data_IF_160421041230
#
_entry.id   IF_160421041230
#
_cell.length_a   1.000
_cell.length_b   1.000
_cell.length_c   1.000
_cell.angle_alpha   90.00
_cell.angle_beta   90.00
_cell.angle_gamma   90.00
#
_symmetry.space_group_name_H-M   'P 1'
#
loop_
_entity.id
_entity.type
_entity.pdbx_description
1 polymer ?
#
# COMPACT_ATOMS: atom_id res chain seq x y z
N UNK A 1 -1.85 5.99 -21.18
CA UNK A 1 -1.14 5.07 -21.82
C UNK A 1 -0.53 4.09 -20.85
N UNK A 2 0.38 4.93 -19.69
CA UNK A 2 1.29 4.36 -19.20
C UNK A 2 0.83 3.79 -17.86
N UNK A 3 -0.49 4.19 -17.46
CA UNK A 3 -0.95 3.29 -16.15
C UNK A 3 -0.98 2.26 -15.99
N UNK A 4 -0.72 1.25 -14.91
CA UNK A 4 -0.89 0.39 -14.84
C UNK A 4 0.60 -0.58 -15.49
N UNK A 5 1.18 -0.48 -16.07
CA UNK A 5 2.34 -0.75 -17.14
C UNK A 5 3.50 -1.25 -16.87
N UNK A 6 3.55 -2.25 -15.86
CA UNK A 6 5.11 -2.53 -15.12
C UNK A 6 6.18 -2.85 -15.78
N UNK A 7 6.00 -3.55 -17.04
CA UNK A 7 7.13 -3.90 -18.10
C UNK A 7 7.69 -2.67 -18.94
N UNK A 8 7.23 -1.53 -18.92
CA UNK A 8 8.18 -0.61 -19.43
C UNK A 8 7.22 -0.69 -21.16
N UNK A 9 7.22 0.34 -21.79
CA UNK A 9 6.63 0.10 -23.27
C UNK A 9 7.67 0.78 -23.79
N UNK A 10 7.96 0.14 -25.16
CA UNK A 10 8.75 0.61 -26.35
C UNK A 10 8.30 1.59 -27.20
N UNK A 11 9.05 2.94 -27.30
CA UNK A 11 8.99 4.20 -27.80
C UNK A 11 8.66 3.69 -29.28
N UNK A 12 8.26 2.77 -30.24
CA UNK A 12 7.49 2.34 -31.38
C UNK A 12 6.34 1.83 -31.06
N UNK A 13 5.96 1.40 -29.87
CA UNK A 13 4.61 0.89 -29.49
C UNK A 13 3.90 2.29 -29.30
N UNK A 14 4.39 3.26 -28.42
CA UNK A 14 3.67 4.61 -28.14
C UNK A 14 2.98 5.06 -29.00
N UNK A 15 3.08 5.21 -30.53
CA UNK A 15 2.11 6.04 -31.04
C UNK A 15 1.10 5.20 -31.82
N UNK A 16 0.93 4.00 -31.58
CA UNK A 16 -0.02 2.41 -31.73
C UNK A 16 -1.01 2.60 -30.74
N UNK A 17 -0.40 2.88 -29.50
CA UNK A 17 -1.12 3.01 -28.08
C UNK A 17 -1.78 4.00 -28.41
N UNK A 18 -1.21 5.16 -28.74
CA UNK A 18 -1.71 6.54 -28.23
C UNK A 18 -3.28 6.61 -29.49
N UNK A 19 -3.00 5.97 -30.87
CA UNK A 19 -3.97 6.37 -31.29
C UNK A 19 -5.40 5.06 -30.73
N UNK A 20 -5.23 3.99 -30.51
CA UNK A 20 -5.99 3.01 -30.06
C UNK A 20 -6.79 3.68 -27.92
N UNK A 21 -6.18 4.55 -27.42
CA UNK A 21 -6.81 4.99 -26.33
C UNK A 21 -7.53 6.41 -27.08
N UNK A 22 -6.78 6.71 -27.52
CA UNK A 22 -7.55 8.16 -28.24
C UNK A 22 -8.36 8.91 -29.24
N UNK A 23 -8.22 7.72 -29.87
CA UNK A 23 -8.62 7.24 -31.59
C UNK A 23 -8.27 8.42 -32.11
N UNK A 24 -7.54 9.05 -32.34
CA UNK A 24 -6.67 9.98 -33.03
C UNK A 24 -5.29 9.88 -33.52
N UNK A 25 -5.18 10.96 -34.50
CA UNK A 25 -3.55 10.68 -34.87
C UNK A 25 -2.41 11.20 -33.83
N UNK A 26 -1.57 10.49 -33.56
CA UNK A 26 -0.51 11.11 -32.10
C UNK A 26 0.13 12.05 -33.26
N UNK A 27 0.15 13.33 -32.22
CA UNK A 27 0.83 14.06 -32.09
C UNK A 27 3.00 14.03 -33.04
N UNK A 28 2.98 14.84 -33.90
CA UNK A 28 4.76 14.98 -34.79
C UNK A 28 5.40 14.84 -33.41
N UNK A 29 5.22 15.23 -32.40
CA UNK A 29 6.34 15.92 -30.98
C UNK A 29 6.20 14.48 -29.56
N UNK A 30 5.34 13.65 -29.98
CA UNK A 30 4.73 12.64 -28.82
C UNK A 30 5.88 12.45 -28.37
N UNK A 31 6.68 11.83 -29.07
CA UNK A 31 7.89 11.46 -28.18
C UNK A 31 8.59 12.35 -27.66
N UNK A 32 9.05 13.83 -27.91
CA UNK A 32 9.80 14.76 -27.25
C UNK A 32 9.18 15.41 -25.80
N UNK A 33 7.47 15.25 -25.97
CA UNK A 33 6.55 15.47 -25.16
C UNK A 33 6.64 14.27 -23.95
N UNK A 34 6.52 13.06 -24.15
CA UNK A 34 6.72 12.01 -23.42
C UNK A 34 8.18 12.08 -22.81
N UNK A 35 9.20 12.26 -23.06
CA UNK A 35 10.66 12.40 -22.57
C UNK A 35 10.63 14.05 -22.10
N UNK A 36 10.21 14.81 -21.97
CA UNK A 36 10.11 15.61 -20.96
C UNK A 36 9.02 15.32 -20.10
N UNK A 37 8.31 14.89 -19.71
CA UNK A 37 7.43 13.92 -18.46
C UNK A 37 8.53 13.43 -17.94
N UNK A 38 9.60 13.64 -16.95
CA UNK A 38 10.06 13.22 -16.05
C UNK A 38 9.81 12.33 -15.11
N UNK A 39 8.52 13.30 -14.37
CA UNK A 39 8.23 13.39 -13.49
C UNK A 39 6.77 12.12 -13.33
N UNK A 40 6.40 11.86 -14.47
CA UNK A 40 5.35 10.69 -14.64
C UNK A 40 6.10 9.08 -15.43
N UNK A 41 7.35 9.95 -16.54
CA UNK A 41 8.00 8.45 -17.19
C UNK A 41 9.35 8.39 -17.19
N UNK A 42 10.15 7.73 -16.69
CA UNK A 42 11.68 7.20 -17.30
C UNK A 42 11.42 6.97 -18.56
N UNK A 43 12.33 6.78 -19.26
CA UNK A 43 12.88 6.70 -20.56
C UNK A 43 14.38 6.17 -20.08
N UNK A 44 14.09 5.11 -21.20
CA UNK A 44 15.77 4.48 -20.78
C UNK A 44 16.21 4.24 -22.30
N UNK A 45 17.84 4.49 -22.81
CA UNK A 45 17.85 4.64 -24.36
C UNK A 45 18.48 3.20 -24.02
N UNK A 46 18.81 2.16 -25.49
CA UNK A 46 19.45 1.16 -25.65
C UNK A 46 20.47 1.53 -26.05
N UNK A 47 21.73 1.72 -25.48
CA UNK A 47 22.86 1.91 -25.72
C UNK A 47 23.41 1.82 -27.43
N UNK A 48 23.67 2.48 -28.38
CA UNK A 48 23.95 1.74 -29.77
C UNK A 48 22.45 2.06 -30.60
N UNK A 49 21.38 2.47 -30.30
CA UNK A 49 19.93 2.24 -30.97
C UNK A 49 19.26 3.78 -30.62
N UNK A 50 18.50 3.87 -31.59
CA UNK A 50 17.49 4.96 -31.08
C UNK A 50 16.18 4.38 -30.71
N UNK A 51 16.18 2.65 -30.64
CA UNK A 51 14.79 2.53 -29.33
C UNK A 51 15.10 2.82 -27.76
N UNK A 52 14.05 3.39 -27.34
CA UNK A 52 13.87 3.90 -26.33
C UNK A 52 12.81 3.02 -25.56
N UNK A 53 12.86 2.50 -24.03
CA UNK A 53 11.73 2.27 -23.29
C UNK A 53 10.95 2.62 -22.32
N UNK A 54 9.93 3.25 -22.53
CA UNK A 54 9.49 4.00 -21.29
C UNK A 54 8.93 3.31 -19.93
N UNK A 55 9.03 3.58 -19.42
CA UNK A 55 8.65 3.04 -18.09
C UNK A 55 7.61 4.39 -17.21
N UNK A 56 6.70 3.86 -16.68
CA UNK A 56 5.78 4.52 -15.63
C UNK A 56 6.67 4.61 -14.45
N UNK A 57 7.14 5.94 -14.18
CA UNK A 57 7.93 6.32 -12.92
C UNK A 57 6.77 6.57 -12.11
N UNK A 58 7.15 5.12 -11.15
CA UNK A 58 6.10 5.54 -9.75
C UNK A 58 6.78 6.12 -8.63
N UNK A 59 7.82 7.51 -8.96
CA UNK A 59 8.73 8.32 -7.94
C UNK A 59 8.22 9.81 -8.81
N UNK A 60 7.00 10.31 -8.57
CA UNK A 60 7.04 10.92 -7.23
C UNK A 60 5.67 11.84 -7.02
N UNK A 61 5.26 10.62 -6.00
CA UNK A 61 4.08 12.22 -5.36
C UNK A 61 5.18 13.00 -4.01
N UNK A 62 6.31 12.65 -3.93
CA UNK A 62 7.38 13.22 -3.07
C UNK A 62 8.70 13.22 -3.38
N UNK A 63 8.86 14.32 -4.27
CA UNK A 63 9.85 15.08 -4.24
C UNK A 63 10.63 16.43 -4.85
N UNK A 64 10.25 17.21 -4.57
CA UNK A 64 10.44 18.47 -4.72
C UNK A 64 11.65 18.69 -5.17
N UNK A 65 12.39 18.87 -6.68
CA UNK A 65 14.07 19.27 -7.15
C UNK A 65 13.90 21.11 -6.84
N UNK A 66 14.69 21.75 -6.02
CA UNK A 66 14.79 22.97 -5.65
C UNK A 66 15.17 23.60 -7.31
N UNK A 67 14.66 25.02 -7.38
CA UNK A 67 14.73 25.95 -8.20
C UNK A 67 15.78 26.92 -7.24
N UNK A 68 16.90 27.65 -8.35
CA UNK A 68 17.15 28.78 -7.29
C UNK A 68 16.69 30.16 -7.16
N UNK A 69 16.59 30.68 -5.89
CA UNK A 69 16.85 32.26 -6.30
C UNK A 69 15.00 32.75 -5.96
N UNK A 70 14.13 33.24 -5.21
CA UNK A 70 14.93 34.96 -4.32
C UNK A 70 14.06 35.37 -3.23
N UNK A 71 14.73 35.73 -2.19
CA UNK A 71 14.50 36.81 -1.10
C UNK A 71 13.77 35.75 0.11
N UNK A 72 14.33 36.31 1.38
CA UNK A 72 14.14 35.18 2.69
C UNK A 72 12.93 36.22 2.74
N UNK A 73 11.94 35.47 3.28
CA UNK A 73 11.76 35.30 4.94
C UNK A 73 11.05 34.50 5.96
N UNK A 74 11.81 34.59 7.10
CA UNK A 74 12.04 33.51 8.19
C UNK A 74 11.00 32.41 8.54
N UNK A 75 10.34 31.81 7.59
CA UNK A 75 9.04 31.06 8.01
C UNK A 75 9.73 29.52 8.76
N UNK A 76 9.63 29.22 9.81
CA UNK A 76 10.16 27.84 10.25
C UNK A 76 9.07 27.03 9.38
N UNK A 77 10.04 26.25 8.49
CA UNK A 77 9.27 24.89 7.74
C UNK A 77 9.22 23.88 8.61
N UNK A 78 7.65 23.75 9.11
CA UNK A 78 6.96 23.14 9.86
C UNK A 78 6.62 22.20 9.34
N UNK A 79 8.09 20.79 9.88
CA UNK A 79 7.66 19.46 9.65
C UNK A 79 6.99 18.91 9.31
N UNK A 80 6.19 17.87 8.35
CA UNK A 80 5.10 17.65 7.94
C UNK A 80 5.01 16.16 9.26
N UNK A 81 4.71 16.20 9.88
CA UNK A 81 4.62 14.83 11.01
C UNK A 81 3.55 13.82 10.32
N UNK A 82 4.92 12.76 10.20
CA UNK A 82 4.25 11.43 9.53
C UNK A 82 4.95 9.95 10.54
N UNK A 83 3.75 8.93 10.39
CA UNK A 83 4.05 7.71 10.81
C UNK A 83 4.86 7.01 10.20
N UNK A 84 5.69 6.11 11.01
CA UNK A 84 6.74 4.92 10.20
C UNK A 84 5.79 4.38 9.61
N UNK A 85 6.12 3.76 8.06
CA UNK A 85 5.74 2.68 7.58
C UNK A 85 5.99 0.86 8.40
N UNK A 86 4.63 0.16 8.55
CA UNK A 86 4.52 -1.07 9.05
C UNK A 86 6.14 -1.64 8.76
N UNK A 87 6.17 -2.43 10.08
CA UNK A 87 7.51 -3.02 10.37
C UNK A 87 7.28 -4.36 9.45
N UNK A 88 7.98 -4.91 8.64
CA UNK A 88 7.51 -6.20 8.06
C UNK A 88 7.90 -7.48 8.65
N UNK A 89 7.05 -8.35 9.03
CA UNK A 89 8.31 -9.50 9.22
C UNK A 89 9.23 -10.10 8.27
N UNK A 90 10.11 -11.25 9.13
CA UNK A 90 11.09 -11.66 8.17
C UNK A 90 10.61 -12.77 7.20
N UNK A 91 11.25 -13.21 6.07
CA UNK A 91 11.05 -14.24 4.99
C UNK A 91 11.11 -15.17 5.79
N UNK A 92 10.46 -16.43 5.76
CA UNK A 92 10.19 -18.20 6.31
C UNK A 92 9.78 -17.71 7.83
N UNK A 93 9.29 -16.42 8.41
CA UNK A 93 9.01 -16.42 9.89
C UNK A 93 7.49 -17.00 9.94
N UNK A 94 7.74 -17.99 11.16
CA UNK A 94 6.02 -18.25 11.57
C UNK A 94 6.09 -17.04 12.53
N UNK A 95 4.83 -16.08 12.42
CA UNK A 95 4.20 -15.47 13.45
C UNK A 95 2.22 -15.52 13.68
N UNK A 96 2.04 -14.80 14.84
CA UNK A 96 1.02 -15.15 15.27
C UNK A 96 0.46 -13.53 14.79
N UNK A 97 -0.84 -13.46 14.28
CA UNK A 97 -1.07 -12.30 13.86
C UNK A 97 -2.71 -12.47 14.14
N UNK A 98 -3.85 -10.87 13.93
CA UNK A 98 -5.21 -11.10 13.77
C UNK A 98 -4.95 -10.59 12.61
N UNK A 99 -6.14 -11.10 11.77
CA UNK A 99 -6.67 -10.62 10.23
C UNK A 99 -8.13 -9.25 10.69
N UNK A 100 -7.43 -8.09 10.49
CA UNK A 100 -8.57 -6.77 10.56
C UNK A 100 -9.18 -6.32 9.75
N UNK A 101 -8.73 -6.50 8.42
CA UNK A 101 -9.54 -6.23 7.41
C UNK A 101 -9.02 -6.94 5.93
N UNK A 102 -10.17 -7.51 5.57
CA UNK A 102 -10.30 -7.93 4.14
C UNK A 102 -11.25 -7.52 3.20
N UNK A 103 -10.13 -7.27 2.11
CA UNK A 103 -11.00 -6.64 0.62
C UNK A 103 -11.42 -8.02 -0.03
N UNK A 104 -10.14 -9.02 -0.11
CA UNK A 104 -9.95 -10.53 -1.11
C UNK A 104 -8.92 -11.03 -0.13
N UNK A 105 -8.95 -12.37 -0.91
CA UNK A 105 -7.68 -12.69 -0.72
C UNK A 105 -6.64 -12.93 -0.72
N UNK A 106 -6.58 -11.91 -1.88
CA UNK A 106 -5.14 -10.76 -2.65
C UNK A 106 -5.27 -9.76 -1.91
N UNK A 107 -6.13 -9.39 -1.07
CA UNK A 107 -5.85 -7.74 -0.68
C UNK A 107 -6.33 -7.90 0.91
N UNK A 108 -5.42 -7.94 2.24
CA UNK A 108 -6.13 -7.62 3.48
C UNK A 108 -5.28 -7.50 4.01
N UNK A 109 -5.36 -6.91 5.61
CA UNK A 109 -4.52 -6.80 6.67
C UNK A 109 -4.71 -7.61 7.81
N UNK A 110 -3.24 -7.30 8.59
CA UNK A 110 -3.06 -8.28 9.85
C UNK A 110 -2.36 -7.52 10.73
N UNK A 111 -2.44 -7.38 11.83
CA UNK A 111 -1.64 -7.14 12.92
C UNK A 111 -0.93 -7.68 14.26
N UNK A 112 0.38 -7.68 14.53
CA UNK A 112 0.70 -8.47 15.43
C UNK A 112 0.00 -8.49 16.77
N UNK A 113 -0.12 -10.27 16.91
CA UNK A 113 -0.87 -9.82 17.97
C UNK A 113 -0.02 -9.69 19.32
N UNK A 114 -0.35 -8.96 20.42
CA UNK A 114 0.40 -8.82 21.35
C UNK A 114 -0.16 -6.77 21.77
N UNK A 115 0.78 -6.48 23.16
CA UNK A 115 0.15 -5.02 23.87
C UNK A 115 0.11 -4.04 22.67
N UNK A 116 1.75 -4.03 21.40
CA UNK A 116 1.47 -3.31 20.92
C UNK A 116 0.61 -2.41 20.50
N UNK A 117 -0.32 -3.07 19.77
CA UNK A 117 -1.34 -2.33 18.86
C UNK A 117 -2.32 -1.63 19.75
N UNK A 118 -2.82 -2.25 21.23
CA UNK A 118 -3.69 -1.99 21.95
C UNK A 118 -2.91 -0.44 22.76
N UNK A 119 -1.58 -0.33 23.14
CA UNK A 119 -0.57 0.76 23.62
C UNK A 119 -0.50 1.45 22.62
N UNK A 120 -0.35 1.86 21.06
CA UNK A 120 -0.54 2.49 20.27
C UNK A 120 -2.37 3.01 20.25
N UNK A 121 -3.19 2.08 20.31
CA UNK A 121 -4.56 2.43 20.63
C UNK A 121 -5.33 3.38 21.61
N UNK A 122 -4.87 3.23 23.15
CA UNK A 122 -4.34 3.53 24.47
C UNK A 122 -4.15 5.14 24.14
N UNK A 123 -2.82 5.03 23.58
CA UNK A 123 -1.77 6.77 23.66
C UNK A 123 -2.68 7.60 22.91
N UNK A 124 -3.02 7.09 21.62
CA UNK A 124 -4.19 7.57 20.75
C UNK A 124 -5.40 8.50 21.79
N UNK A 125 -6.27 7.79 22.75
CA UNK A 125 -7.47 7.68 23.08
C UNK A 125 -6.80 8.89 24.37
N UNK A 126 -5.90 8.53 24.89
CA UNK A 126 -4.92 9.80 25.88
C UNK A 126 -4.47 11.20 25.39
N UNK A 127 -4.07 11.07 24.13
CA UNK A 127 -3.61 12.29 23.37
C UNK A 127 -5.45 13.05 23.15
N UNK A 128 -6.30 12.59 22.67
CA UNK A 128 -7.08 12.84 22.12
C UNK A 128 -8.35 13.51 22.99
N UNK A 129 -8.35 12.73 24.22
CA UNK A 129 -9.22 13.34 25.36
C UNK A 129 -8.28 14.77 25.92
N UNK A 130 -7.03 14.73 26.24
CA UNK A 130 -6.44 15.33 26.54
C UNK A 130 -6.64 17.05 25.84
N UNK A 131 -6.67 17.00 24.27
CA UNK A 131 -6.93 18.21 23.57
C UNK A 131 -8.47 18.20 22.26
N UNK A 132 -8.93 19.11 23.11
CA UNK A 132 -10.59 18.59 23.05
C UNK A 132 -10.74 19.14 21.21
N UNK A 133 -9.39 20.01 20.79
CA UNK A 133 -9.79 20.58 19.40
C UNK A 133 -8.34 20.81 18.78
N UNK A 134 -8.18 19.90 18.01
CA UNK A 134 -7.13 19.76 17.28
C UNK A 134 -7.41 19.66 15.93
N UNK A 135 -7.58 20.95 15.84
CA UNK A 135 -8.05 21.28 13.72
C UNK A 135 -7.33 21.02 13.06
N UNK A 136 -7.80 20.15 12.16
CA UNK A 136 -6.91 20.02 10.91
C UNK A 136 -6.99 21.31 10.11
N UNK A 137 -5.62 21.78 10.09
CA UNK A 137 -5.58 23.50 9.42
C UNK A 137 -5.68 23.12 8.03
N UNK A 138 -5.07 22.54 7.11
CA UNK A 138 -4.75 21.89 5.74
C UNK A 138 -5.22 20.58 5.94
N UNK A 139 -6.04 20.34 5.33
CA UNK A 139 -6.24 19.09 4.81
C UNK A 139 -5.67 18.54 3.51
N UNK A 140 -4.21 17.86 3.44
CA UNK A 140 -3.41 17.08 1.90
C UNK A 140 -3.54 16.01 1.71
N UNK A 141 -3.59 14.97 0.81
CA UNK A 141 -3.82 13.81 0.15
C UNK A 141 -2.31 13.76 0.86
N UNK A 142 -2.84 11.60 1.21
CA UNK A 142 -1.46 11.72 1.73
C UNK A 142 -0.84 12.13 3.45
N UNK A 143 -1.61 13.21 3.74
CA UNK A 143 -0.95 13.70 5.41
C UNK A 143 -1.67 12.51 6.22
N UNK A 144 -0.98 12.01 7.03
CA UNK A 144 -1.44 11.40 8.60
C UNK A 144 -2.28 12.65 9.67
N UNK A 145 -3.20 11.95 9.87
CA UNK A 145 -4.02 12.51 10.85
C UNK A 145 -4.66 11.74 12.16
N UNK A 146 -5.32 12.51 12.79
CA UNK A 146 -5.72 11.55 13.95
C UNK A 146 -7.66 11.46 12.93
N UNK A 147 -8.47 10.08 13.28
CA UNK A 147 -9.48 9.82 12.52
C UNK A 147 -10.20 9.51 13.29
N UNK A 148 -11.61 9.87 13.67
CA UNK A 148 -13.00 9.35 14.78
C UNK A 148 -13.28 8.23 13.96
N UNK A 149 -13.83 7.12 14.62
CA UNK A 149 -14.63 6.01 13.73
C UNK A 149 -15.73 5.82 14.56
N UNK A 150 -16.25 5.05 13.66
CA UNK A 150 -18.16 4.92 14.31
C UNK A 150 -18.39 4.12 15.32
N UNK A 151 -17.79 4.11 15.96
CA UNK A 151 -17.44 3.16 17.44
C UNK A 151 -17.37 4.70 18.74
N UNK A 152 -16.85 5.82 18.39
CA UNK A 152 -16.28 7.07 18.91
C UNK A 152 -14.93 6.74 19.42
N UNK A 153 -14.47 6.12 18.94
CA UNK A 153 -13.05 6.20 19.13
C UNK A 153 -11.94 7.25 18.46
N UNK A 154 -10.48 7.27 18.88
CA UNK A 154 -10.14 7.97 17.95
C UNK A 154 -8.83 6.74 17.34
N UNK A 155 -8.25 7.37 15.95
CA UNK A 155 -7.48 6.49 15.49
C UNK A 155 -6.46 7.55 14.53
N UNK A 156 -4.73 6.24 14.43
CA UNK A 156 -4.36 6.75 13.68
C UNK A 156 -4.32 7.18 11.83
N UNK A 157 -4.50 7.44 11.07
CA UNK A 157 -5.01 7.51 9.38
C UNK A 157 -4.27 8.51 8.69
N UNK A 158 -4.55 8.29 7.89
CA UNK A 158 -3.72 8.81 6.55
C UNK A 158 -4.63 8.73 5.23
N UNK A 159 -4.94 10.75 5.00
CA UNK A 159 -6.03 11.11 3.92
C UNK A 159 -5.54 10.43 2.33
N UNK A 160 -6.34 9.53 2.13
CA UNK A 160 -6.29 8.99 1.41
C UNK A 160 -7.53 9.84 -0.04
N UNK A 161 -8.05 10.58 0.04
CA UNK A 161 -9.14 11.45 -0.78
C UNK A 161 -9.92 12.37 -0.05
N UNK A 162 -10.22 13.03 -1.06
CA UNK A 162 -10.56 14.67 -0.51
C UNK A 162 -11.90 14.82 -1.54
N UNK A 163 -12.82 14.20 -1.17
CA UNK A 163 -14.17 14.95 -2.26
C UNK A 163 -15.13 15.42 -1.09
N UNK A 164 -15.97 16.18 -2.25
CA UNK A 164 -17.41 16.90 -1.99
C UNK A 164 -18.21 16.85 -0.44
N UNK A 165 -18.25 15.14 -0.17
CA UNK A 165 -19.04 14.85 0.56
C UNK A 165 -18.43 14.25 1.93
N UNK A 166 -16.78 14.30 1.67
CA UNK A 166 -16.19 13.74 2.75
C UNK A 166 -14.55 13.49 2.63
N UNK A 167 -14.25 12.96 3.58
CA UNK A 167 -12.55 12.50 3.67
C UNK A 167 -12.68 11.35 3.61
N UNK A 168 -12.06 10.72 2.48
CA UNK A 168 -11.49 9.19 2.47
C UNK A 168 -10.56 8.82 3.73
N UNK A 169 -10.24 8.25 4.59
CA UNK A 169 -8.82 7.89 5.41
C UNK A 169 -8.96 6.45 5.32
N UNK A 170 -7.40 5.99 5.41
CA UNK A 170 -6.94 5.01 5.43
C UNK A 170 -6.52 4.73 6.93
N UNK A 171 -6.79 3.68 7.89
CA UNK A 171 -6.47 3.61 9.04
C UNK A 171 -5.10 2.76 9.32
N UNK A 172 -4.04 3.72 9.79
CA UNK A 172 -2.71 3.11 9.00
C UNK A 172 -2.57 1.82 10.47
N UNK A 173 -3.18 1.67 11.71
CA UNK A 173 -2.91 0.47 12.56
C UNK A 173 -4.36 -0.61 11.92
N UNK A 174 -4.91 -0.64 11.02
CA UNK A 174 -6.57 -1.52 11.21
C UNK A 174 -5.96 -2.06 9.62
N UNK A 175 -5.79 -1.12 8.67
CA UNK A 175 -5.75 -1.89 7.45
C UNK A 175 -7.29 -1.03 6.42
N UNK A 176 -7.93 -0.97 7.28
CA UNK A 176 -9.73 -0.67 6.65
C UNK A 176 -9.70 0.65 5.81
N UNK A 177 -10.75 1.51 5.38
CA UNK A 177 -10.66 2.64 4.78
C UNK A 177 -12.46 3.01 5.21
N UNK A 178 -12.31 4.54 5.55
CA UNK A 178 -14.15 4.81 6.06
C UNK A 178 -13.75 6.19 5.15
N UNK A 179 -14.89 6.62 4.36
CA UNK A 179 -15.34 8.37 4.15
C UNK A 179 -16.03 8.96 5.36
N UNK A 180 -15.55 9.78 6.08
CA UNK A 180 -16.00 10.58 7.35
C UNK A 180 -15.90 11.80 7.56
N UNK A 181 -17.02 12.49 7.70
CA UNK A 181 -16.79 14.52 7.75
C UNK A 181 -15.77 14.90 8.40
N UNK A 182 -15.42 16.40 7.66
CA UNK A 182 -14.36 16.90 7.87
C UNK A 182 -14.22 16.96 9.91
N UNK A 183 -14.92 17.16 10.40
CA UNK A 183 -15.06 17.79 11.74
C UNK A 183 -14.74 16.25 12.88
N UNK A 184 -14.91 15.03 12.53
CA UNK A 184 -13.90 13.48 12.29
C UNK A 184 -12.66 13.66 12.41
N UNK A 185 -11.72 14.15 11.57
CA UNK A 185 -10.33 14.89 11.54
C UNK A 185 -9.55 15.63 12.32
N UNK A 186 -8.48 15.22 12.79
CA UNK A 186 -8.14 16.13 13.47
C UNK A 186 -6.54 16.05 13.04
N UNK A 187 -5.72 16.84 13.47
CA UNK A 187 -4.11 17.31 13.50
C UNK A 187 -3.40 16.11 14.01
N UNK A 188 -2.63 15.39 13.30
CA UNK A 188 -1.79 14.41 14.09
C UNK A 188 -0.44 14.89 15.03
N UNK A 189 -0.38 14.68 15.64
CA UNK A 189 0.66 15.03 17.36
C UNK A 189 2.22 14.18 17.39
N UNK A 190 2.85 15.03 17.65
CA UNK A 190 4.47 14.54 17.42
C UNK A 190 4.12 12.97 18.12
N UNK A 191 4.18 13.06 20.07
CA UNK A 191 3.70 11.97 20.73
C UNK A 191 3.14 10.91 20.07
N UNK A 192 2.41 11.04 18.75
CA UNK A 192 2.33 9.82 18.15
C UNK A 192 2.76 9.77 16.72
N UNK A 193 3.13 10.11 16.42
CA UNK A 193 4.50 9.47 15.51
C UNK A 193 5.75 8.51 15.20
N UNK A 194 6.11 7.93 17.13
CA UNK A 194 6.92 7.35 17.36
C UNK A 194 7.03 5.92 17.10
N UNK A 195 5.52 5.26 17.28
CA UNK A 195 5.57 4.29 16.68
C UNK A 195 4.84 4.08 15.31
N UNK A 196 5.57 3.00 14.06
CA UNK A 196 5.24 2.50 12.85
C UNK A 196 3.44 2.40 12.91
N UNK A 197 3.55 2.26 11.81
CA UNK A 197 1.88 1.68 11.61
C UNK A 197 2.08 0.09 11.82
N UNK A 198 0.56 -0.42 12.35
CA UNK A 198 0.14 -1.79 12.84
C UNK A 198 0.01 -2.45 11.52
N UNK A 199 -0.89 -2.47 10.79
CA UNK A 199 -1.57 -2.77 9.91
C UNK A 199 -0.18 -3.74 8.62
N UNK A 200 0.03 -4.67 8.17
CA UNK A 200 0.18 -5.50 7.29
C UNK A 200 -0.03 -5.68 6.14
N UNK A 201 -0.11 -5.40 4.82
CA UNK A 201 -0.72 -5.26 3.79
C UNK A 201 -0.42 -7.01 3.12
N UNK A 202 -1.11 -8.05 2.83
CA UNK A 202 -0.84 -9.21 2.59
C UNK A 202 -1.64 -9.82 1.36
N UNK A 203 -1.39 -10.98 0.85
CA UNK A 203 -2.20 -11.64 -0.09
C UNK A 203 -1.51 -13.31 0.46
N UNK A 204 -2.46 -13.82 -0.18
CA UNK A 204 -2.53 -15.44 0.25
C UNK A 204 -1.08 -16.16 -0.81
N UNK A 205 -0.44 -17.05 -0.64
CA UNK A 205 0.33 -17.23 -1.64
C UNK A 205 -0.08 -18.36 -2.45
N UNK A 206 0.39 -18.78 -3.94
CA UNK A 206 -0.15 -19.87 -4.47
C UNK A 206 -1.72 -20.20 -4.71
N UNK A 207 -2.55 -18.94 -4.16
CA UNK A 207 -4.07 -19.44 -4.54
C UNK A 207 -4.59 -18.36 -5.66
N UNK A 208 -5.13 -19.02 -6.72
CA UNK A 208 -5.89 -18.64 -7.45
C UNK A 208 -7.79 -18.43 -7.44
N UNK A 209 -8.13 -17.50 -7.13
CA UNK A 209 -9.86 -17.54 -6.88
C UNK A 209 -10.91 -17.88 -8.65
N UNK A 210 -11.30 -18.93 -7.98
CA UNK A 210 -12.33 -19.66 -9.17
C UNK A 210 -13.62 -18.91 -9.14
N UNK A 211 -14.40 -18.21 -8.06
CA UNK A 211 -15.95 -17.80 -7.93
C UNK A 211 -15.67 -16.38 -7.34
N UNK A 212 -16.63 -15.80 -7.65
CA UNK A 212 -16.69 -14.57 -6.80
C UNK A 212 -16.45 -14.78 -5.02
N UNK A 213 -17.84 -16.01 -4.92
CA UNK A 213 -17.41 -16.08 -3.15
C UNK A 213 -15.96 -16.48 -2.60
N UNK A 214 -15.30 -16.95 -3.09
CA UNK A 214 -13.65 -17.22 -2.55
C UNK A 214 -13.09 -16.11 -1.60
N UNK A 215 -13.39 -14.88 -1.85
CA UNK A 215 -13.37 -13.70 -1.02
C UNK A 215 -13.98 -13.17 0.12
N UNK A 216 -15.63 -14.13 0.11
CA UNK A 216 -16.35 -14.07 1.39
C UNK A 216 -16.15 -15.67 2.24
N UNK A 217 -16.00 -16.34 1.45
CA UNK A 217 -15.19 -17.79 2.34
C UNK A 217 -13.83 -17.08 2.70
N UNK A 218 -13.44 -16.61 2.29
CA UNK A 218 -11.85 -16.06 2.89
C UNK A 218 -11.77 -15.21 4.45
N UNK A 219 -12.99 -14.28 3.97
CA UNK A 219 -13.09 -13.34 4.83
C UNK A 219 -14.06 -13.83 6.41
N UNK A 220 -14.63 -15.08 5.94
CA UNK A 220 -15.67 -15.75 6.88
C UNK A 220 -14.44 -16.62 7.76
N UNK A 221 -13.01 -17.16 7.39
CA UNK A 221 -12.31 -18.26 7.76
C UNK A 221 -11.67 -17.28 8.82
N UNK A 222 -10.92 -15.80 8.63
CA UNK A 222 -9.80 -15.28 8.93
C UNK A 222 -10.33 -13.78 10.00
N UNK A 223 -11.30 -13.21 9.52
CA UNK A 223 -11.67 -12.17 9.45
C UNK A 223 -11.86 -12.01 11.04
N UNK A 224 -11.35 -10.82 11.71
CA UNK A 224 -10.97 -10.82 13.53
C UNK A 224 -10.62 -12.45 14.21
N UNK A 225 -10.12 -13.16 13.54
CA UNK A 225 -9.45 -14.47 13.70
C UNK A 225 -7.85 -14.07 14.28
N UNK A 226 -7.33 -14.60 15.28
CA UNK A 226 -5.87 -15.53 14.81
C UNK A 226 -5.46 -16.18 14.79
N UNK A 227 -4.85 -16.15 13.88
CA UNK A 227 -4.04 -16.88 12.42
C UNK A 227 -2.14 -17.18 12.80
N UNK A 228 -2.01 -18.34 12.34
CA UNK A 228 -0.39 -17.95 12.43
C UNK A 228 -0.08 -18.24 10.78
N UNK A 229 0.75 -17.54 10.67
CA UNK A 229 1.53 -16.59 9.17
C UNK A 229 2.47 -17.05 8.79
N UNK A 230 2.50 -17.54 8.13
CA UNK A 230 4.12 -17.99 7.77
C UNK A 230 4.26 -16.93 6.50
N UNK A 231 5.69 -16.29 6.37
CA UNK A 231 5.87 -14.83 5.50
C UNK A 231 6.86 -15.86 4.31
N UNK A 232 6.53 -16.01 2.72
CA UNK A 232 7.33 -16.36 1.73
C UNK A 232 7.92 -15.44 0.88
N UNK A 233 7.67 -14.67 0.36
CA UNK A 233 7.98 -12.80 0.22
C UNK A 233 7.46 -11.45 -0.16
N UNK A 234 7.97 -10.69 -0.33
CA UNK A 234 7.65 -9.26 -0.04
C UNK A 234 7.53 -9.02 -1.28
N UNK A 235 6.46 -8.03 -1.75
CA UNK A 235 6.33 -7.74 -3.14
C UNK A 235 5.39 -6.29 -3.32
N UNK A 236 6.47 -5.23 -3.35
CA UNK A 236 5.36 -3.70 -3.88
C UNK A 236 4.81 -3.55 -2.31
N UNK A 237 5.45 -3.73 -1.16
CA UNK A 237 4.82 -3.38 0.18
C UNK A 237 3.46 -4.83 0.68
N UNK A 238 3.74 -5.41 0.05
CA UNK A 238 2.92 -6.98 0.36
C UNK A 238 3.46 -7.55 0.99
N UNK A 239 3.13 -8.49 2.24
CA UNK A 239 3.28 -9.85 2.88
C UNK A 239 3.11 -10.94 1.87
N UNK A 240 3.40 -12.04 1.25
CA UNK A 240 3.15 -13.07 0.53
C UNK A 240 3.06 -14.44 1.52
N UNK A 241 1.92 -14.24 2.02
CA UNK A 241 1.80 -15.28 3.46
C UNK A 241 0.73 -16.64 2.82
N UNK A 242 1.21 -17.17 3.43
CA UNK A 242 0.23 -18.90 3.73
C UNK A 242 -0.52 -18.42 5.26
N UNK A 243 -1.66 -18.76 5.66
CA UNK A 243 -2.46 -18.61 7.22
C UNK A 243 -3.01 -19.95 7.34
N UNK A 244 -2.56 -20.63 8.73
CA UNK A 244 -3.02 -21.39 9.17
C UNK A 244 -4.10 -21.25 10.35
N UNK A 245 -5.16 -21.45 10.56
CA UNK A 245 -5.93 -21.71 11.70
C UNK A 245 -5.15 -21.96 13.21
N UNK A 246 -5.19 -21.07 14.27
CA UNK A 246 -4.81 -21.24 15.21
C UNK A 246 -5.13 -22.53 15.98
N UNK A 247 -6.34 -22.29 15.62
CA UNK A 247 -7.17 -23.66 17.00
C UNK A 247 -7.26 -24.76 16.12
N UNK A 248 -7.04 -24.86 14.40
CA UNK A 248 -7.06 -26.16 13.79
C UNK A 248 -6.31 -26.79 13.38
N UNK A 249 -5.08 -25.76 12.94
CA UNK A 249 -4.17 -25.77 12.53
C UNK A 249 -4.18 -25.97 11.09
N UNK A 250 -5.19 -26.14 10.78
CA UNK A 250 -5.74 -26.31 9.07
C UNK A 250 -5.32 -25.10 8.23
N UNK A 251 -4.78 -25.23 6.94
CA UNK A 251 -4.40 -24.23 5.81
C UNK A 251 -5.54 -23.42 5.40
N UNK A 252 -5.30 -22.52 5.45
CA UNK A 252 -6.75 -21.77 4.74
C UNK A 252 -6.76 -21.49 3.40
N UNK A 253 -5.59 -22.01 2.95
CA UNK A 253 -5.43 -22.18 1.08
C UNK A 253 -6.30 -23.21 0.72
N UNK A 254 -5.79 -24.46 1.52
CA UNK A 254 -6.41 -25.67 1.61
C UNK A 254 -7.89 -26.10 1.92
N UNK A 255 -8.58 -25.05 2.73
CA UNK A 255 -9.89 -25.40 2.68
C UNK A 255 -10.18 -24.56 1.95
N UNK A 256 -9.97 -23.81 1.18
CA UNK A 256 -10.82 -22.78 0.64
C UNK A 256 -10.78 -23.39 -1.09
N UNK A 257 -9.45 -24.25 -1.16
CA UNK A 257 -9.39 -25.11 -2.44
C UNK A 257 -10.57 -26.52 -2.05
N UNK A 258 -10.58 -26.93 -0.89
CA UNK A 258 -11.54 -28.04 -0.70
C UNK A 258 -12.91 -27.64 -0.69
N UNK A 259 -13.36 -26.07 -0.08
CA UNK A 259 -14.46 -25.96 -1.15
C UNK A 259 -14.75 -25.59 -2.40
N UNK A 260 -14.07 -25.84 -3.45
CA UNK A 260 -13.72 -25.60 -4.80
C UNK A 260 -14.58 -24.29 -5.20
N UNK A 261 -14.05 -23.26 -4.12
CA UNK A 261 -14.22 -21.87 -4.76
C UNK A 261 -12.61 -21.37 -5.04
N UNK A 262 -11.67 -21.75 -4.97
CA UNK A 262 -10.39 -21.78 -5.45
C UNK A 262 -9.20 -22.71 -5.69
N UNK A 263 -8.24 -22.67 -6.20
CA UNK A 263 -7.71 -23.57 -6.45
C UNK A 263 -5.86 -22.57 -6.29
N UNK A 264 -5.07 -24.02 -5.97
CA UNK A 264 -3.52 -23.91 -6.04
C UNK A 264 -2.95 -23.87 -6.77
N UNK A 265 -2.27 -22.71 -6.97
CA UNK A 265 -0.87 -22.73 -7.94
C UNK A 265 0.25 -22.92 -7.59
N UNK A 266 1.23 -23.48 -8.32
CA UNK A 266 2.77 -23.67 -7.88
C UNK A 266 2.58 -22.00 -8.12
N UNK A 267 3.53 -21.68 -7.05
CA UNK A 267 4.68 -20.64 -7.28
C UNK A 267 6.01 -20.92 -7.82
N UNK A 268 6.51 -21.20 -8.84
CA UNK A 268 7.84 -21.12 -9.13
C UNK A 268 8.69 -20.43 -8.36
N UNK A 269 9.19 -20.43 -7.44
CA UNK A 269 10.58 -19.77 -7.31
C UNK A 269 11.30 -20.26 -8.11
N UNK A 270 11.60 -18.93 -8.70
CA UNK A 270 13.03 -18.90 -9.59
C UNK A 270 13.67 -18.66 -8.87
N UNK A 271 14.89 -19.84 -8.97
CA UNK A 271 16.04 -19.65 -8.01
C UNK A 271 17.17 -18.35 -8.39
N UNK A 272 17.25 -18.02 -7.34
CA UNK A 272 18.32 -16.93 -7.71
C UNK A 272 19.72 -16.95 -8.39
N UNK A 273 19.81 -16.65 -9.67
CA UNK A 273 20.98 -17.08 -10.80
C UNK A 273 22.68 -16.76 -9.73
N UNK A 274 22.62 -16.08 -8.85
CA UNK A 274 23.97 -16.10 -8.20
C UNK A 274 24.68 -17.15 -7.05
N UNK A 275 24.20 -18.40 -7.42
CA UNK A 275 24.07 -19.17 -6.43
C UNK A 275 25.21 -20.55 -7.30
N UNK A 276 25.46 -20.07 -8.75
CA UNK A 276 25.94 -20.99 -9.49
C UNK A 276 27.28 -20.43 -10.36
N UNK A 277 28.01 -20.14 -9.45
CA UNK A 277 29.46 -20.59 -9.42
C UNK A 277 30.60 -20.47 -8.68
N UNK A 278 30.94 -21.37 -7.63
CA UNK A 278 32.35 -21.17 -7.14
C UNK A 278 32.60 -22.86 -7.17
N UNK A 279 33.29 -23.34 -8.25
CA UNK A 279 34.57 -24.42 -8.49
C UNK A 279 35.04 -24.03 -9.04
N UNK A 280 36.58 -24.20 -8.69
CA UNK A 280 37.63 -23.44 -9.16
C UNK A 280 38.72 -24.11 -8.74
#
# INVERSE_FOLDING_TARGET
IMQGRKNGLWNTRLPIEYKQQFNEAPPPDLMDRVQSWTDCVKVESVVGTDRKILYPEMRRLYAVSPTPESSAKDSEKKEKLRILPPVLPALGTDICVCVTHVKSCQQFFVTRTGPQVAAVHAKVQEVCKAREKGKIDNLTLGAHCLCKYQDGNWYRAQVAKIEEEGVTVYYVDFGNMDTVPLEDLRSLTPELTSEPAQAIRCRISGLEPLKPSCDEEFSNLVLNEEVKMTVKAHEDHDCIVELFSKHTSQSVTSCLVQKGVAKSTVVYHVPDPALGQCVG
#
